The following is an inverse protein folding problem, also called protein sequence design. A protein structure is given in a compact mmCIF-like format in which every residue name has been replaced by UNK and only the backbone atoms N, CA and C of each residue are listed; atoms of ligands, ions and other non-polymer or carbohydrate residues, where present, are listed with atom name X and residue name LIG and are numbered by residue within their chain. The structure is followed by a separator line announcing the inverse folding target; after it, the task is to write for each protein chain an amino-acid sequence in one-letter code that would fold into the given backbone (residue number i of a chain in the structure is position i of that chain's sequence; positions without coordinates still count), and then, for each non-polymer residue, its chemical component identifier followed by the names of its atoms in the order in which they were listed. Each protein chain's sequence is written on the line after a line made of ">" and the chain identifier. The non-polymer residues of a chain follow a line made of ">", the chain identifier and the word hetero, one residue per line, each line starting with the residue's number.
data_IF_509174449255
#
_entry.id   IF_509174449255
#
_cell.length_a   1.000
_cell.length_b   1.000
_cell.length_c   1.000
_cell.angle_alpha   90.00
_cell.angle_beta   90.00
_cell.angle_gamma   90.00
#
_symmetry.space_group_name_H-M   'P 1'
#
loop_
_entity.id
_entity.type
_entity.pdbx_description
1 polymer ?
#
# COMPACT_ATOMS: atom_id res chain seq x y z
N UNK A 1 10.43 11.32 -38.79
CA UNK A 1 10.92 11.88 -37.17
C UNK A 1 11.92 11.11 -37.10
N UNK A 2 12.72 12.05 -36.80
CA UNK A 2 14.29 11.46 -36.37
C UNK A 2 14.29 10.96 -34.76
N UNK A 3 14.86 9.92 -34.59
CA UNK A 3 15.17 9.29 -33.23
C UNK A 3 15.04 10.28 -32.24
N UNK A 4 16.04 11.30 -32.34
CA UNK A 4 16.25 12.60 -31.36
C UNK A 4 15.33 13.23 -31.04
N UNK A 5 14.33 13.38 -32.09
CA UNK A 5 13.09 14.31 -32.11
C UNK A 5 11.61 13.68 -31.08
N UNK A 6 11.50 12.04 -31.01
CA UNK A 6 10.58 11.59 -29.98
C UNK A 6 11.56 11.34 -28.48
N UNK A 7 12.76 11.26 -28.81
CA UNK A 7 13.37 11.18 -27.44
C UNK A 7 13.18 12.39 -26.31
N UNK A 8 13.59 13.68 -27.57
CA UNK A 8 13.23 15.28 -26.97
C UNK A 8 11.77 15.26 -26.50
N UNK A 9 10.63 14.97 -27.65
CA UNK A 9 9.27 15.20 -26.95
C UNK A 9 8.60 14.17 -25.84
N UNK A 10 9.55 13.24 -25.65
CA UNK A 10 9.10 12.27 -24.42
C UNK A 10 9.81 13.09 -23.24
N UNK A 11 10.81 13.33 -23.24
CA UNK A 11 11.58 14.34 -21.99
C UNK A 11 10.70 15.21 -21.75
N UNK A 12 10.20 15.99 -22.66
CA UNK A 12 9.72 17.30 -22.39
C UNK A 12 8.01 17.21 -21.63
N UNK A 13 7.59 15.85 -22.51
CA UNK A 13 6.18 15.51 -21.76
C UNK A 13 6.12 15.11 -20.63
N UNK A 14 7.75 13.88 -19.84
CA UNK A 14 7.58 13.87 -18.67
C UNK A 14 7.88 14.84 -17.54
N UNK A 15 8.22 15.81 -18.06
CA UNK A 15 8.29 17.25 -17.53
C UNK A 15 6.78 17.72 -16.91
N UNK A 16 6.43 18.09 -18.11
CA UNK A 16 4.82 18.82 -17.95
C UNK A 16 4.04 18.00 -17.70
N UNK A 17 4.12 16.52 -17.49
CA UNK A 17 3.05 15.68 -16.73
C UNK A 17 3.05 15.40 -15.16
N UNK A 18 4.62 16.40 -15.04
CA UNK A 18 4.23 16.74 -13.83
C UNK A 18 3.16 16.83 -12.84
N UNK A 19 2.58 16.94 -11.90
CA UNK A 19 1.88 17.66 -11.40
C UNK A 19 1.90 19.10 -10.35
N UNK A 20 2.65 20.32 -11.04
CA UNK A 20 3.00 20.90 -10.79
C UNK A 20 2.13 22.23 -10.19
N UNK A 21 2.37 22.01 -8.79
CA UNK A 21 1.45 22.70 -7.45
C UNK A 21 -0.44 22.17 -7.64
N UNK A 22 -0.47 20.86 -7.73
CA UNK A 22 -1.52 20.18 -8.03
C UNK A 22 -1.99 19.43 -6.82
N UNK A 23 -2.61 19.79 -6.23
CA UNK A 23 -2.82 19.39 -4.68
C UNK A 23 -3.99 18.63 -4.61
N UNK A 24 -4.52 17.87 -3.57
CA UNK A 24 -5.97 17.31 -3.34
C UNK A 24 -5.81 18.00 -2.05
N UNK A 25 -7.55 18.34 -1.68
CA UNK A 25 -7.56 19.09 -0.99
C UNK A 25 -7.82 17.96 0.49
N UNK A 26 -7.12 18.40 1.51
CA UNK A 26 -7.14 17.38 2.73
C UNK A 26 -8.42 17.21 3.78
N UNK A 27 -8.40 16.47 3.82
CA UNK A 27 -9.33 16.29 5.28
C UNK A 27 -8.61 15.89 6.51
N UNK A 28 -8.29 16.77 7.48
CA UNK A 28 -7.97 15.97 8.76
C UNK A 28 -8.83 16.07 10.17
N UNK A 29 -9.86 15.22 9.77
CA UNK A 29 -10.87 14.88 10.71
C UNK A 29 -10.92 13.96 10.80
N UNK A 30 -9.92 14.04 12.19
CA UNK A 30 -9.84 12.44 13.02
C UNK A 30 -11.33 12.26 13.32
N UNK A 31 -12.19 12.35 13.53
CA UNK A 31 -13.41 11.45 13.83
C UNK A 31 -13.98 10.81 12.21
N UNK A 32 -13.83 11.33 11.18
CA UNK A 32 -13.73 10.87 9.87
C UNK A 32 -12.93 9.57 9.77
N UNK A 33 -11.71 10.23 10.07
CA UNK A 33 -10.07 8.79 9.83
C UNK A 33 -10.30 7.67 10.33
N UNK A 34 -10.91 7.48 11.78
CA UNK A 34 -11.43 6.75 12.99
C UNK A 34 -12.33 5.86 12.20
N UNK A 35 -13.04 7.00 11.57
CA UNK A 35 -14.26 5.74 10.88
C UNK A 35 -14.11 5.11 9.76
N UNK A 36 -13.58 5.31 9.11
CA UNK A 36 -12.62 4.87 7.85
C UNK A 36 -11.73 3.67 8.52
N UNK A 37 -10.74 3.65 9.42
CA UNK A 37 -9.63 2.69 9.94
C UNK A 37 -10.95 1.67 10.42
N UNK A 38 -12.16 1.93 11.26
CA UNK A 38 -13.03 0.75 11.97
C UNK A 38 -13.74 0.17 10.91
N UNK A 39 -14.09 1.03 9.72
CA UNK A 39 -14.82 0.49 8.20
C UNK A 39 -14.08 -0.73 7.77
N UNK A 40 -13.06 -0.59 7.74
CA UNK A 40 -12.03 -1.04 6.66
C UNK A 40 -11.34 -2.38 7.81
N UNK A 41 -10.88 -1.94 8.70
CA UNK A 41 -10.10 -3.32 9.47
C UNK A 41 -10.65 -3.64 10.85
N UNK A 42 -11.05 -4.31 11.26
CA UNK A 42 -11.60 -4.91 12.50
C UNK A 42 -10.22 -5.38 13.40
N UNK A 43 -10.61 -4.79 14.55
CA UNK A 43 -9.71 -4.99 15.56
C UNK A 43 -8.50 -4.08 15.26
N UNK A 44 -6.94 -4.64 15.65
CA UNK A 44 -6.45 -3.61 15.82
C UNK A 44 -6.07 -1.98 16.41
N UNK A 45 -6.70 -1.92 17.41
CA UNK A 45 -7.35 -0.62 18.66
C UNK A 45 -6.00 0.27 18.49
N UNK A 46 -4.76 -0.65 18.81
CA UNK A 46 -3.68 0.28 19.44
C UNK A 46 -2.86 0.88 18.30
N UNK A 47 -3.08 -0.06 17.06
CA UNK A 47 -2.56 0.40 15.70
C UNK A 47 -3.36 1.57 15.53
N UNK A 48 -4.67 1.69 15.26
CA UNK A 48 -5.41 3.13 14.87
C UNK A 48 -5.53 4.02 15.76
N UNK A 49 -5.37 3.81 16.99
CA UNK A 49 -5.07 4.82 17.68
C UNK A 49 -3.67 5.70 17.56
N UNK A 50 -2.20 5.08 16.97
CA UNK A 50 -1.24 5.83 16.80
C UNK A 50 -1.31 5.96 15.65
N UNK A 51 -1.80 5.35 14.39
CA UNK A 51 -2.24 6.58 13.36
C UNK A 51 -3.23 7.39 13.68
N UNK A 52 -3.83 7.63 14.57
CA UNK A 52 -4.81 8.94 14.80
C UNK A 52 -4.33 10.12 15.49
N UNK A 53 -3.05 9.33 16.57
CA UNK A 53 -2.04 10.35 17.02
C UNK A 53 -1.12 11.12 15.92
N UNK A 54 -1.14 10.27 15.11
CA UNK A 54 0.06 10.82 14.18
C UNK A 54 -0.66 11.93 13.09
N UNK A 55 -1.86 11.51 12.68
CA UNK A 55 -2.38 12.42 11.96
C UNK A 55 -3.47 13.77 12.79
N UNK A 56 -3.10 13.56 13.94
CA UNK A 56 -3.45 15.01 14.65
C UNK A 56 -2.13 15.83 14.96
N UNK A 57 -0.87 15.23 15.11
CA UNK A 57 0.35 15.88 15.77
C UNK A 57 0.30 16.85 13.57
N UNK A 58 0.32 15.65 12.51
CA UNK A 58 0.33 16.32 10.98
C UNK A 58 -0.48 18.03 11.39
N UNK A 59 -2.25 17.91 11.54
CA UNK A 59 -3.12 18.57 11.70
C UNK A 59 -2.41 19.83 12.65
N UNK A 60 -1.96 19.89 13.45
CA UNK A 60 -1.83 20.71 14.71
C UNK A 60 -0.29 21.48 13.77
N UNK A 61 0.63 20.79 13.77
CA UNK A 61 1.82 21.23 12.96
C UNK A 61 1.57 22.16 11.69
N UNK A 62 0.55 21.82 10.77
CA UNK A 62 0.51 22.08 9.46
C UNK A 62 1.27 22.06 8.53
N UNK A 63 2.37 20.89 8.89
CA UNK A 63 3.27 20.06 7.11
C UNK A 63 3.04 18.62 7.67
N UNK A 64 3.84 18.34 6.85
CA UNK A 64 4.46 16.96 6.57
C UNK A 64 5.85 16.60 7.38
N UNK A 65 6.25 17.41 8.36
CA UNK A 65 8.11 17.33 9.00
C UNK A 65 7.49 16.65 10.32
N UNK A 66 7.31 15.39 10.23
CA UNK A 66 7.11 14.24 11.32
C UNK A 66 7.84 12.86 10.79
N UNK A 67 8.15 12.73 11.81
CA UNK A 67 8.26 10.83 11.63
C UNK A 67 7.74 10.43 10.63
N UNK A 68 8.57 9.30 9.39
CA UNK A 68 7.32 9.15 8.98
C UNK A 68 6.88 7.23 9.63
N UNK A 69 5.45 7.28 9.64
CA UNK A 69 4.81 5.86 10.04
C UNK A 69 5.62 4.61 9.28
N UNK A 70 5.91 3.67 9.75
CA UNK A 70 6.53 2.53 9.43
C UNK A 70 5.82 1.36 10.14
N UNK A 71 4.64 0.95 9.26
CA UNK A 71 3.70 -0.64 9.74
C UNK A 71 4.47 -1.93 9.76
N UNK A 72 5.02 -2.29 10.67
CA UNK A 72 5.79 -3.55 10.79
C UNK A 72 5.30 -5.01 11.03
N UNK A 73 5.45 -5.95 10.96
CA UNK A 73 4.77 -7.15 11.35
C UNK A 73 4.61 -8.44 10.05
N UNK A 74 4.32 -9.12 10.62
CA UNK A 74 3.73 -10.52 9.96
C UNK A 74 3.55 -10.59 8.74
N UNK A 75 3.31 -11.22 7.29
CA UNK A 75 3.07 -10.84 6.32
C UNK A 75 1.33 -11.18 6.62
N UNK A 76 0.16 -10.65 5.76
CA UNK A 76 -1.15 -10.80 5.38
C UNK A 76 -1.53 -10.39 6.79
N UNK A 77 -1.10 -8.71 7.60
CA UNK A 77 -2.19 -8.68 8.40
C UNK A 77 -2.32 -7.01 8.04
N UNK A 78 -2.42 -6.76 6.99
CA UNK A 78 -3.11 -5.50 6.24
C UNK A 78 -2.17 -4.29 6.86
N UNK A 79 -1.13 -4.33 6.58
CA UNK A 79 -0.08 -2.90 6.66
C UNK A 79 -0.53 -2.36 5.59
N UNK A 80 -0.36 -2.31 4.20
CA UNK A 80 -0.45 -1.96 3.11
C UNK A 80 -2.07 -1.62 2.94
N UNK A 81 -2.92 -2.05 3.33
CA UNK A 81 -4.64 -1.94 3.40
C UNK A 81 -4.89 -0.56 4.91
N UNK A 82 -3.97 -0.85 5.60
CA UNK A 82 -4.77 0.45 6.78
C UNK A 82 -3.60 1.81 6.23
N UNK A 83 -3.00 1.74 4.82
CA UNK A 83 -1.85 2.66 4.72
C UNK A 83 -3.23 3.32 3.63
N UNK A 84 -4.03 2.22 2.79
CA UNK A 84 -4.85 3.17 1.56
C UNK A 84 -5.97 3.49 2.45
N UNK A 85 -6.50 2.76 3.36
CA UNK A 85 -7.42 3.75 4.66
C UNK A 85 -7.14 4.90 5.00
N UNK A 86 -5.87 5.21 5.26
CA UNK A 86 -5.22 6.45 5.77
C UNK A 86 -5.96 7.76 4.44
N UNK A 87 -4.72 7.17 3.09
CA UNK A 87 -5.02 7.73 2.10
C UNK A 87 -6.70 8.13 2.02
N UNK A 88 -7.94 7.24 1.74
CA UNK A 88 -9.14 7.91 1.57
C UNK A 88 -9.70 8.59 2.98
N UNK A 89 -9.78 8.61 4.19
CA UNK A 89 -9.40 9.35 5.37
C UNK A 89 -8.93 10.90 5.46
N UNK A 90 -7.73 11.07 4.54
CA UNK A 90 -7.55 12.35 3.64
C UNK A 90 -7.84 13.35 3.15
N UNK A 91 -8.63 12.11 2.02
CA UNK A 91 -9.25 12.78 0.95
C UNK A 91 -7.96 12.72 0.03
N UNK A 92 -6.87 12.10 0.02
CA UNK A 92 -5.96 11.77 -0.74
C UNK A 92 -5.53 11.41 -1.67
N UNK A 93 -4.80 11.23 -2.99
CA UNK A 93 -4.31 9.91 -3.62
C UNK A 93 -3.61 9.06 -3.06
N UNK A 94 -4.17 7.60 -3.37
CA UNK A 94 -3.20 6.31 -2.79
C UNK A 94 -2.17 6.09 -3.92
N UNK A 95 -1.01 5.93 -3.73
CA UNK A 95 -0.11 5.42 -4.71
C UNK A 95 0.75 4.18 -4.25
N UNK A 96 0.78 2.90 -4.38
CA UNK A 96 2.00 1.92 -4.14
C UNK A 96 3.29 1.89 -4.67
N UNK A 97 4.37 1.90 -4.14
CA UNK A 97 5.53 1.25 -4.81
C UNK A 97 6.31 0.30 -3.64
N UNK A 98 5.94 -0.98 -4.72
CA UNK A 98 6.85 -2.08 -3.76
C UNK A 98 8.51 -2.08 -4.29
N UNK A 99 9.09 -1.99 -3.12
CA UNK A 99 10.79 -1.90 -2.83
C UNK A 99 11.22 -3.18 -2.94
N UNK A 100 10.44 -4.42 -2.91
CA UNK A 100 11.09 -5.39 -2.64
C UNK A 100 11.49 -5.60 -4.30
N UNK A 101 12.94 -6.29 -3.98
CA UNK A 101 13.92 -6.39 -5.33
C UNK A 101 14.25 -5.58 -6.12
N UNK A 102 14.33 -4.38 -5.83
CA UNK A 102 15.27 -3.01 -5.67
C UNK A 102 16.42 -3.19 -5.92
N UNK A 103 17.70 -3.63 -6.86
CA UNK A 103 18.89 -3.66 -6.59
C UNK A 103 19.53 -2.45 -7.62
N UNK A 104 19.06 -1.11 -8.11
CA UNK A 104 19.66 -0.37 -8.77
C UNK A 104 19.02 1.46 -7.70
N UNK A 105 19.81 2.33 -7.42
CA UNK A 105 19.84 3.49 -7.04
C UNK A 105 18.73 4.46 -8.18
N UNK A 106 19.15 4.13 -9.45
CA UNK A 106 18.48 4.61 -10.75
C UNK A 106 16.82 3.89 -10.75
N UNK A 107 16.17 3.02 -10.26
CA UNK A 107 15.14 2.76 -9.69
C UNK A 107 14.39 3.77 -9.12
N UNK A 108 14.90 4.55 -8.07
CA UNK A 108 14.56 5.38 -7.13
C UNK A 108 14.75 6.83 -8.02
N UNK A 109 15.81 7.06 -8.15
CA UNK A 109 16.38 8.64 -9.04
C UNK A 109 16.20 8.68 -10.29
N UNK A 110 16.12 7.28 -10.86
CA UNK A 110 16.12 7.54 -12.51
C UNK A 110 17.21 7.58 -13.14
N UNK A 111 17.63 6.97 -14.28
CA UNK A 111 18.63 7.06 -14.88
C UNK A 111 19.07 8.23 -15.64
N UNK A 112 20.55 8.27 -16.06
CA UNK A 112 21.15 9.38 -16.30
C UNK A 112 20.47 9.51 -17.69
N UNK A 113 20.25 10.34 -18.63
CA UNK A 113 19.84 10.50 -19.72
C UNK A 113 20.97 10.32 -20.97
N UNK A 114 21.76 9.82 -20.88
CA UNK A 114 22.95 9.67 -21.47
C UNK A 114 22.65 8.04 -21.91
N UNK A 115 21.81 7.23 -21.47
CA UNK A 115 21.62 6.19 -21.54
C UNK A 115 20.40 5.50 -22.20
N UNK A 116 20.72 4.59 -23.17
CA UNK A 116 19.86 4.46 -23.99
C UNK A 116 18.72 3.61 -23.36
N UNK A 117 17.27 3.95 -23.27
CA UNK A 117 16.54 3.26 -22.52
C UNK A 117 16.30 4.04 -21.22
N UNK A 118 17.01 5.14 -20.60
CA UNK A 118 16.86 5.66 -19.70
C UNK A 118 15.49 6.20 -19.25
N UNK A 119 15.02 6.34 -18.02
CA UNK A 119 13.66 7.10 -17.69
C UNK A 119 13.78 7.39 -16.22
N UNK A 120 12.70 8.32 -15.69
CA UNK A 120 12.59 8.55 -14.69
C UNK A 120 12.41 7.89 -13.50
N UNK A 121 12.73 7.90 -12.18
CA UNK A 121 12.57 7.13 -11.10
C UNK A 121 11.25 6.96 -10.97
N UNK A 122 10.87 5.38 -10.29
CA UNK A 122 9.82 5.64 -9.63
C UNK A 122 8.83 6.59 -9.17
N UNK A 123 9.48 6.91 -7.96
CA UNK A 123 9.04 8.20 -7.07
C UNK A 123 8.42 9.38 -8.14
N UNK A 124 9.11 9.39 -9.22
CA UNK A 124 8.60 10.78 -10.27
C UNK A 124 7.38 9.97 -11.26
N UNK A 125 7.27 8.83 -11.43
CA UNK A 125 6.64 7.56 -12.05
C UNK A 125 5.39 7.85 -11.83
N UNK A 126 5.32 7.32 -10.59
CA UNK A 126 4.05 7.63 -9.58
C UNK A 126 3.44 9.09 -9.11
N UNK A 127 4.25 9.59 -8.89
CA UNK A 127 3.71 11.01 -8.49
C UNK A 127 2.70 11.33 -10.49
N UNK A 128 3.50 11.21 -11.65
CA UNK A 128 2.80 11.54 -12.98
C UNK A 128 1.02 10.99 -12.50
N UNK A 129 0.90 9.59 -12.60
CA UNK A 129 0.16 8.91 -12.56
C UNK A 129 -0.45 8.98 -11.48
N UNK A 130 -0.44 9.90 -10.16
CA UNK A 130 -0.83 10.27 -9.25
C UNK A 130 -2.00 11.76 -9.56
N UNK A 131 -1.46 12.29 -10.37
CA UNK A 131 -1.80 13.63 -10.62
C UNK A 131 -2.11 14.35 -9.49
N UNK A 132 -1.17 14.49 -8.81
CA UNK A 132 -0.86 15.43 -7.04
C UNK A 132 0.07 15.08 -6.92
N UNK A 133 0.56 16.43 -6.47
CA UNK A 133 1.65 16.72 -5.57
C UNK A 133 1.77 16.34 -4.11
N UNK A 134 0.46 15.80 -3.44
CA UNK A 134 0.20 15.75 -2.34
C UNK A 134 0.03 14.19 -2.01
N UNK A 135 -0.06 13.10 -2.68
CA UNK A 135 -0.54 11.94 -2.20
C UNK A 135 0.07 10.99 -1.20
N UNK A 136 -0.73 10.14 -0.84
CA UNK A 136 0.11 9.07 0.28
C UNK A 136 0.71 7.92 -0.54
N UNK A 137 1.78 7.95 -0.07
CA UNK A 137 3.04 7.14 -0.82
C UNK A 137 2.88 5.86 0.12
N UNK A 138 2.56 4.65 -0.22
CA UNK A 138 2.90 3.18 0.01
C UNK A 138 4.12 2.83 -0.16
N UNK A 139 5.56 2.84 0.86
CA UNK A 139 6.62 2.26 0.69
C UNK A 139 6.51 0.98 1.09
N UNK A 140 5.89 -0.06 0.13
CA UNK A 140 5.94 -1.80 0.84
C UNK A 140 7.37 -2.22 0.46
N UNK A 141 7.40 -3.40 1.90
CA UNK A 141 8.61 -4.09 1.80
C UNK A 141 9.39 -3.43 1.89
N UNK A 142 10.00 -2.58 2.73
CA UNK A 142 11.08 -1.35 2.83
C UNK A 142 12.77 -2.54 3.29
N UNK A 143 12.06 -3.60 4.23
CA UNK A 143 13.30 -4.05 4.65
C UNK A 143 13.78 -4.89 3.72
N UNK A 144 13.08 -5.07 2.51
CA UNK A 144 13.78 -5.72 1.53
C UNK A 144 14.95 -5.12 0.43
N UNK A 145 14.82 -4.03 0.83
CA UNK A 145 15.66 -2.67 0.14
C UNK A 145 17.11 -3.51 0.14
N UNK A 146 18.55 -3.89 -0.17
CA UNK A 146 19.58 -4.57 -0.20
C UNK A 146 20.87 -3.40 -1.08
N UNK A 147 21.93 -3.25 -0.18
CA UNK A 147 22.84 -2.14 -0.46
C UNK A 147 23.76 -3.48 -1.21
N UNK A 148 23.37 -3.23 -2.91
CA UNK A 148 24.01 -3.93 -3.94
C UNK A 148 24.86 -3.32 -4.30
N UNK A 149 26.24 -3.99 -5.74
CA UNK A 149 27.39 -3.88 -6.01
C UNK A 149 26.81 -2.71 -7.08
N UNK A 150 25.47 -2.58 -6.86
CA UNK A 150 24.87 -0.97 -8.29
C UNK A 150 24.68 0.20 -7.77
N UNK A 151 24.97 0.40 -6.61
CA UNK A 151 24.41 2.00 -5.91
C UNK A 151 24.05 1.43 -4.90
N UNK A 152 23.49 2.51 -3.86
CA UNK A 152 22.93 2.77 -2.49
C UNK A 152 21.57 3.01 -2.65
N UNK A 153 20.45 2.07 -3.38
CA UNK A 153 18.91 2.27 -3.12
C UNK A 153 18.36 2.86 -1.85
N UNK A 154 19.53 2.37 -0.77
CA UNK A 154 18.90 2.69 0.79
C UNK A 154 19.52 4.06 1.00
N UNK A 155 20.23 4.60 0.75
CA UNK A 155 20.13 6.19 0.49
C UNK A 155 19.49 6.99 -0.40
N UNK A 156 19.47 6.56 -1.26
CA UNK A 156 18.29 7.10 -1.97
C UNK A 156 16.83 7.05 -1.52
N UNK A 157 16.38 6.02 -1.18
CA UNK A 157 15.03 5.86 -0.06
C UNK A 157 15.11 6.92 0.83
N UNK A 158 16.29 6.97 1.82
CA UNK A 158 16.47 8.18 2.84
C UNK A 158 16.08 9.26 2.66
N UNK A 159 16.91 9.70 1.09
CA UNK A 159 16.57 11.23 0.99
C UNK A 159 15.06 11.57 0.56
N UNK A 160 14.57 10.69 -0.02
CA UNK A 160 12.81 11.02 0.01
C UNK A 160 12.23 10.85 1.25
N UNK A 161 12.80 10.11 1.86
CA UNK A 161 12.06 9.88 3.20
C UNK A 161 12.58 11.27 4.53
N UNK A 162 13.85 11.62 4.01
CA UNK A 162 13.90 12.74 5.12
C UNK A 162 13.56 14.23 5.07
N UNK A 163 12.51 14.84 5.65
CA UNK A 163 11.80 15.95 5.87
C UNK A 163 12.74 16.94 5.46
N UNK A 164 13.66 16.93 5.69
CA UNK A 164 15.14 17.98 5.93
C UNK A 164 15.56 18.22 4.39
N UNK A 165 15.43 16.99 3.63
CA UNK A 165 15.83 16.46 2.49
C UNK A 165 14.70 16.69 1.17
N UNK A 166 13.84 16.09 1.15
CA UNK A 166 13.33 15.83 0.57
C UNK A 166 12.35 17.38 -0.23
N UNK A 167 12.29 18.08 0.12
CA UNK A 167 11.89 19.29 -1.01
C UNK A 167 12.62 19.81 -2.19
N UNK A 168 13.75 19.11 -2.04
CA UNK A 168 14.50 19.01 -3.13
C UNK A 168 15.28 17.59 -4.46
N UNK A 169 14.30 16.94 -3.87
CA UNK A 169 14.26 15.51 -4.29
C UNK A 169 14.89 15.55 -6.10
N UNK A 170 15.86 15.04 -6.34
CA UNK A 170 16.59 15.35 -7.87
C UNK A 170 16.48 13.62 -8.37
N UNK A 171 15.69 13.90 -9.01
CA UNK A 171 15.96 13.11 -10.81
C UNK A 171 16.57 12.92 -11.78
N UNK A 172 17.34 11.65 -11.75
CA UNK A 172 18.33 12.05 -12.84
C UNK A 172 18.22 12.60 -14.17
N UNK A 173 16.99 11.39 -14.77
CA UNK A 173 16.63 11.87 -16.02
C UNK A 173 15.89 12.88 -16.28
N UNK A 174 15.32 13.75 -15.17
CA UNK A 174 14.51 14.94 -15.73
C UNK A 174 15.66 16.03 -14.94
N UNK A 175 16.69 15.79 -14.42
CA UNK A 175 17.85 16.50 -14.21
C UNK A 175 17.04 17.35 -13.08
N UNK A 176 16.03 17.89 -12.41
CA UNK A 176 15.69 18.52 -12.07
C UNK A 176 14.95 18.01 -10.56
N UNK A 177 14.97 19.31 -9.84
CA UNK A 177 14.53 18.82 -8.40
C UNK A 177 13.20 19.26 -8.17
N UNK A 178 12.39 17.60 -7.39
CA UNK A 178 10.78 17.96 -7.02
C UNK A 178 10.96 18.24 -5.67
N UNK A 179 9.98 18.94 -5.24
CA UNK A 179 9.49 18.99 -3.89
C UNK A 179 8.44 18.01 -3.34
N UNK A 180 9.10 16.82 -2.75
CA UNK A 180 7.97 15.95 -2.10
C UNK A 180 7.49 15.89 -0.28
N UNK A 181 8.12 17.53 -0.20
CA UNK A 181 8.02 17.72 1.22
C UNK A 181 5.84 17.80 1.32
N UNK A 182 5.01 17.72 0.82
CA UNK A 182 3.64 17.87 0.89
C UNK A 182 3.12 16.38 0.91
N UNK A 183 4.25 15.25 0.00
CA UNK A 183 3.92 14.01 0.27
C UNK A 183 3.98 12.85 1.72
N UNK A 184 2.87 12.47 1.64
CA UNK A 184 2.65 11.60 3.13
C UNK A 184 3.44 10.04 2.89
N UNK A 185 4.34 9.81 3.32
CA UNK A 185 4.94 8.58 3.04
C UNK A 185 4.12 7.65 4.54
N UNK A 186 3.77 6.51 3.76
CA UNK A 186 3.81 5.16 4.94
C UNK A 186 4.94 3.73 4.25
N UNK A 187 5.76 3.35 5.46
CA UNK A 187 6.43 2.75 4.92
C UNK A 187 5.95 0.93 5.73
N UNK A 188 5.88 -0.32 4.69
CA UNK A 188 6.01 -0.87 5.67
C UNK A 188 6.94 -2.53 5.59
N UNK A 189 6.93 -2.67 6.42
CA UNK A 189 8.08 -3.74 6.83
C UNK A 189 7.62 -5.46 7.22
N UNK A 190 8.29 -6.36 6.90
CA UNK A 190 8.11 -7.50 7.66
C UNK A 190 9.02 -7.79 9.37
N UNK A 191 10.23 -6.84 9.01
CA UNK A 191 11.70 -7.21 9.77
C UNK A 191 11.97 -5.66 9.87
N UNK A 192 12.47 -5.56 10.90
CA UNK A 192 12.96 -3.80 11.61
C UNK A 192 14.56 -3.87 11.37
N UNK A 193 15.07 -5.15 10.92
CA UNK A 193 16.95 -5.42 12.00
C UNK A 193 17.62 -4.48 10.34
N UNK A 194 16.90 -4.38 9.55
CA UNK A 194 17.71 -3.75 8.42
C UNK A 194 17.22 -2.09 8.06
N UNK A 195 16.60 -1.57 9.07
CA UNK A 195 16.33 -0.03 8.92
C UNK A 195 16.30 0.56 9.59
N UNK A 196 17.51 2.48 8.60
CA UNK A 196 17.83 3.04 9.77
C UNK A 196 16.72 3.66 10.49
N UNK A 197 17.36 3.95 11.60
CA UNK A 197 16.20 3.81 13.22
C UNK A 197 15.57 5.30 13.08
N UNK A 198 16.31 6.40 12.74
CA UNK A 198 16.50 7.73 13.42
C UNK A 198 14.40 8.49 12.85
N UNK A 199 14.63 8.05 11.17
CA UNK A 199 13.23 8.55 10.11
C UNK A 199 11.96 8.23 10.71
N UNK A 200 11.72 7.51 11.48
CA UNK A 200 10.85 6.10 11.18
C UNK A 200 9.62 6.37 12.44
N UNK A 201 8.37 6.39 12.48
CA UNK A 201 7.83 6.02 13.92
C UNK A 201 7.12 4.61 13.51
N UNK A 202 7.50 3.58 14.23
CA UNK A 202 7.40 2.43 14.37
C UNK A 202 5.94 1.85 14.50
N UNK A 203 5.25 1.17 14.59
CA UNK A 203 4.26 0.78 14.59
C UNK A 203 3.90 -0.58 14.32
N UNK A 204 3.63 -1.49 15.26
CA UNK A 204 3.65 -3.33 15.05
C UNK A 204 2.10 -3.56 15.00
N UNK A 205 2.16 -3.73 13.80
CA UNK A 205 0.89 -4.92 13.60
C UNK A 205 0.75 -6.28 13.49
N UNK A 206 0.68 -6.67 15.05
CA UNK A 206 0.94 -8.05 15.34
C UNK A 206 -0.51 -8.98 14.22
N UNK A 207 0.17 -10.23 14.73
CA UNK A 207 -0.76 -11.09 14.12
C UNK A 207 -2.26 -11.41 15.03
N UNK A 208 -3.59 -12.54 13.97
CA UNK A 208 -4.77 -12.11 14.70
C UNK A 208 -4.52 -13.27 15.13
N UNK A 209 -5.70 -13.22 16.51
CA UNK A 209 -5.76 -14.90 16.89
C UNK A 209 -7.34 -15.32 16.08
N UNK A 210 -7.63 -16.24 16.74
CA UNK A 210 -8.66 -17.16 15.57
C UNK A 210 -9.77 -16.27 15.37
N UNK A 211 -10.40 -15.57 16.41
CA UNK A 211 -11.92 -15.39 16.67
C UNK A 211 -11.85 -14.14 15.51
N UNK A 212 -10.12 -12.67 15.68
CA UNK A 212 -10.23 -12.01 14.83
C UNK A 212 -10.34 -12.51 13.46
N UNK A 213 -9.34 -13.09 12.74
CA UNK A 213 -9.50 -13.70 11.60
C UNK A 213 -10.88 -14.82 10.82
N UNK A 214 -12.01 -14.97 11.51
CA UNK A 214 -13.32 -15.47 11.95
C UNK A 214 -13.80 -14.24 11.25
N UNK A 215 -13.94 -13.12 11.69
CA UNK A 215 -14.98 -11.72 11.90
C UNK A 215 -14.04 -11.07 10.78
N UNK A 216 -12.89 -11.19 10.32
CA UNK A 216 -12.07 -10.54 9.07
C UNK A 216 -12.56 -11.28 8.22
N UNK A 217 -12.82 -12.32 7.74
CA UNK A 217 -13.35 -13.41 7.47
C UNK A 217 -14.67 -12.83 6.67
N UNK A 218 -15.50 -13.11 7.45
CA UNK A 218 -17.10 -12.81 7.49
C UNK A 218 -16.61 -11.42 7.12
N UNK A 219 -16.63 -10.73 7.41
CA UNK A 219 -16.99 -9.01 7.05
C UNK A 219 -16.27 -8.42 5.75
N UNK A 220 -15.14 -9.16 5.58
CA UNK A 220 -14.18 -7.98 4.76
C UNK A 220 -13.86 -9.45 3.54
N UNK A 221 -13.22 -10.59 4.23
CA UNK A 221 -13.04 -11.30 2.97
C UNK A 221 -13.60 -12.16 1.82
N UNK A 222 -14.56 -12.79 2.71
CA UNK A 222 -16.16 -13.12 1.86
C UNK A 222 -16.92 -12.56 1.36
N UNK A 223 -17.32 -11.09 1.22
CA UNK A 223 -18.16 -10.30 0.82
C UNK A 223 -17.16 -9.44 -0.74
N UNK A 224 -15.79 -9.50 -0.29
CA UNK A 224 -14.87 -9.43 -1.38
C UNK A 224 -14.71 -10.23 -2.53
N UNK A 225 -14.60 -11.40 -1.98
CA UNK A 225 -14.37 -12.61 -2.60
C UNK A 225 -15.51 -13.02 -3.30
N UNK A 226 -17.00 -13.03 -3.14
CA UNK A 226 -17.89 -13.01 -3.63
C UNK A 226 -17.89 -12.08 -4.92
N UNK A 227 -17.80 -10.39 -4.73
CA UNK A 227 -17.76 -9.60 -5.97
C UNK A 227 -16.38 -10.06 -6.90
N UNK A 228 -15.65 -9.99 -6.95
CA UNK A 228 -14.53 -10.44 -7.57
C UNK A 228 -14.99 -11.75 -8.20
N UNK A 229 -15.93 -12.14 -7.77
CA UNK A 229 -16.16 -13.83 -8.63
C UNK A 229 -17.30 -13.66 -9.08
N UNK A 230 -18.40 -12.22 -9.28
CA UNK A 230 -19.48 -12.84 -9.88
C UNK A 230 -20.73 -13.30 -9.10
N UNK A 231 -20.17 -13.73 -7.77
CA UNK A 231 -21.62 -14.33 -7.28
C UNK A 231 -22.04 -13.44 -6.44
N UNK A 232 -23.73 -12.92 -6.20
CA UNK A 232 -24.62 -12.18 -5.91
C UNK A 232 -24.59 -12.22 -4.12
N UNK A 233 -24.68 -11.48 -3.74
CA UNK A 233 -24.04 -10.95 -1.92
C UNK A 233 -25.78 -12.39 -1.56
N UNK A 234 -25.65 -12.93 -0.48
CA UNK A 234 -26.66 -13.60 -0.03
C UNK A 234 -27.14 -14.77 -0.70
N UNK A 235 -26.25 -15.09 -1.86
CA UNK A 235 -26.80 -16.80 -2.53
C UNK A 235 -26.12 -17.46 -1.48
N UNK A 236 -24.86 -17.34 -1.54
CA UNK A 236 -24.48 -18.97 -0.53
C UNK A 236 -23.73 -18.09 1.00
N UNK A 237 -24.30 -18.43 1.84
CA UNK A 237 -23.49 -18.32 2.98
C UNK A 237 -22.63 -18.99 3.75
N UNK A 238 -21.79 -18.33 4.42
CA UNK A 238 -19.80 -19.22 5.09
C UNK A 238 -20.34 -18.60 6.78
N UNK A 239 -21.12 -19.31 7.11
CA UNK A 239 -21.34 -19.91 8.46
C UNK A 239 -19.99 -19.48 9.46
N UNK A 240 -19.56 -18.82 10.41
CA UNK A 240 -18.33 -18.99 11.56
C UNK A 240 -17.94 -20.02 11.80
N UNK A 241 -18.37 -21.05 12.13
CA UNK A 241 -18.08 -22.62 12.15
C UNK A 241 -17.35 -23.00 10.81
N UNK A 242 -17.76 -22.94 9.74
CA UNK A 242 -17.31 -23.10 8.19
C UNK A 242 -15.63 -22.61 8.06
N UNK A 243 -15.64 -21.11 8.17
CA UNK A 243 -14.71 -20.22 8.37
C UNK A 243 -13.89 -20.34 9.42
N UNK A 244 -14.01 -21.25 11.00
CA UNK A 244 -13.09 -21.43 11.72
C UNK A 244 -12.72 -22.74 11.06
N UNK A 245 -13.26 -23.57 10.86
CA UNK A 245 -13.23 -25.24 9.89
C UNK A 245 -12.14 -24.89 8.78
N UNK A 246 -11.61 -23.67 8.10
CA UNK A 246 -11.08 -23.50 6.87
C UNK A 246 -9.67 -22.51 7.62
N UNK A 247 -9.54 -22.15 8.76
CA UNK A 247 -8.59 -21.76 9.34
C UNK A 247 -8.06 -22.42 10.17
N UNK A 248 -8.61 -23.35 11.07
CA UNK A 248 -7.74 -24.59 11.61
C UNK A 248 -7.25 -25.82 10.55
N UNK A 249 -7.86 -26.21 9.83
CA UNK A 249 -7.59 -27.18 8.82
C UNK A 249 -6.26 -26.62 7.68
N UNK A 250 -6.55 -25.61 7.22
CA UNK A 250 -6.06 -24.74 6.01
C UNK A 250 -5.28 -24.07 5.69
N UNK A 251 -5.05 -23.48 6.94
CA UNK A 251 -4.35 -22.30 6.98
C UNK A 251 -3.42 -22.34 8.78
N UNK A 252 -1.92 -21.67 8.33
CA UNK A 252 -0.89 -21.98 8.93
C UNK A 252 -0.21 -20.23 9.06
N UNK A 253 -0.94 -19.14 9.16
CA UNK A 253 -0.75 -18.10 9.13
C UNK A 253 -0.87 -16.86 10.27
N UNK A 254 0.17 -16.04 10.41
CA UNK A 254 -0.27 -14.93 11.53
C UNK A 254 -1.47 -14.02 10.73
N UNK A 255 -1.57 -14.03 9.65
CA UNK A 255 -2.31 -13.18 8.97
C UNK A 255 -3.63 -13.92 8.67
N UNK A 256 -3.73 -13.08 7.36
CA UNK A 256 -5.06 -13.79 6.88
C UNK A 256 -5.43 -14.07 4.94
N UNK A 257 -3.70 -13.78 4.60
CA UNK A 257 -3.36 -14.10 3.16
C UNK A 257 -3.86 -15.26 2.90
N UNK A 258 -3.94 -16.32 3.24
CA UNK A 258 -3.66 -18.08 2.63
C UNK A 258 -5.41 -17.49 2.86
N UNK A 259 -6.05 -17.36 4.11
CA UNK A 259 -7.34 -17.29 4.64
C UNK A 259 -7.73 -17.08 3.15
N UNK A 260 -7.41 -16.08 2.68
CA UNK A 260 -8.20 -15.06 1.03
C UNK A 260 -7.97 -15.75 0.13
N UNK A 261 -7.01 -16.27 0.16
CA UNK A 261 -6.87 -17.62 -1.36
C UNK A 261 -7.55 -18.72 -1.16
N UNK A 262 -8.29 -19.33 0.21
CA UNK A 262 -8.85 -20.68 0.30
C UNK A 262 -10.42 -20.03 0.31
N UNK A 263 -10.87 -19.63 0.67
CA UNK A 263 -11.60 -18.22 0.03
C UNK A 263 -11.92 -18.47 -1.24
N UNK A 264 -11.06 -17.41 -2.02
CA UNK A 264 -11.33 -17.57 -3.38
C UNK A 264 -11.50 -19.04 -3.87
N UNK A 265 -10.53 -20.03 -3.67
CA UNK A 265 -10.87 -21.38 -4.18
C UNK A 265 -12.13 -22.06 -4.03
N UNK A 266 -12.87 -21.44 -2.97
CA UNK A 266 -14.17 -22.33 -2.63
C UNK A 266 -14.93 -21.37 -3.93
N UNK A 267 -14.85 -19.96 -4.06
CA UNK A 267 -15.81 -19.38 -4.61
C UNK A 267 -15.36 -19.30 -6.47
N UNK A 268 -14.56 -19.45 -6.30
CA UNK A 268 -14.21 -20.24 -8.12
C UNK A 268 -14.98 -21.78 -8.49
N UNK A 269 -15.23 -22.59 -7.44
CA UNK A 269 -15.87 -23.82 -7.19
C UNK A 269 -17.20 -23.45 -7.91
N UNK A 270 -17.78 -22.38 -6.31
CA UNK A 270 -18.91 -22.19 -6.53
C UNK A 270 -19.50 -21.41 -8.39
N UNK A 271 -18.43 -20.16 -8.87
CA UNK A 271 -18.89 -19.40 -9.91
C UNK A 271 -18.88 -20.83 -10.58
N UNK A 272 -17.57 -21.68 -11.18
CA UNK A 272 -18.22 -22.83 -12.21
C UNK A 272 -19.49 -23.60 -11.93
N UNK A 273 -19.71 -24.02 -10.84
CA UNK A 273 -21.14 -24.60 -10.72
C UNK A 273 -22.38 -23.63 -11.20
N UNK A 274 -22.47 -22.11 -11.02
CA UNK A 274 -23.25 -21.32 -11.31
C UNK A 274 -23.69 -21.12 -13.26
N UNK A 275 -22.01 -21.20 -12.95
CA UNK A 275 -21.86 -21.17 -14.84
C UNK A 275 -22.37 -22.50 -15.53
N UNK A 276 -22.44 -23.41 -14.78
CA UNK A 276 -23.10 -24.85 -15.46
C UNK A 276 -24.18 -24.97 -15.08
N UNK A 277 -24.67 -23.85 -15.21
CA UNK A 277 -26.80 -23.82 -14.12
C UNK A 277 -26.72 -24.80 -13.17
N UNK A 278 -25.75 -25.38 -12.26
CA UNK A 278 -25.91 -26.45 -11.01
C UNK A 278 -26.61 -25.16 -10.10
N UNK A 279 -27.33 -25.83 -9.37
CA UNK A 279 -27.80 -24.92 -7.85
C UNK A 279 -26.85 -25.10 -7.31
N UNK A 280 -26.53 -23.79 -6.42
CA UNK A 280 -25.48 -23.80 -5.46
C UNK A 280 -26.50 -23.82 -4.08
N UNK A 281 -25.36 -24.59 -3.10
CA UNK A 281 -25.72 -24.99 -1.57
C UNK A 281 -26.19 -23.45 -1.18
N UNK A 282 -27.15 -23.22 -0.59
CA UNK A 282 -27.52 -22.26 0.10
C UNK A 282 -26.47 -21.64 1.32
N UNK A 283 -25.98 -22.74 1.94
CA UNK A 283 -24.74 -22.71 2.77
C UNK A 283 -23.37 -23.27 2.35
N UNK A 284 -22.20 -23.05 3.03
CA UNK A 284 -20.90 -24.13 2.80
C UNK A 284 -20.93 -25.02 4.03
N UNK A 285 -20.59 -25.71 4.04
CA UNK A 285 -20.37 -26.61 5.43
C UNK A 285 -18.96 -27.05 5.44
N UNK A 286 -18.63 -27.18 7.11
CA UNK A 286 -17.10 -28.02 6.78
C UNK A 286 -17.10 -29.02 6.39
N UNK A 287 -18.06 -29.96 6.09
CA UNK A 287 -17.80 -30.88 5.07
C UNK A 287 -17.45 -31.24 3.75
N UNK A 288 -17.76 -29.45 3.11
CA UNK A 288 -17.83 -29.50 1.41
C UNK A 288 -16.61 -29.20 1.24
#
# INVERSE_FOLDING_TARGET
>A
QSPDFSIQTQYVQAIVNLPWNEYSKDNFNLAHAQKVLDRDHYGLEKVKERIIEHLAVLKLKGDMKSPIICLYGPPGVGKTSLGKSVAEALHRKYVRVSLGGLHDEAEIRGHRRTYIGAMSGRIIQNLQKAGTSNPVFILDEIDKVTNDFKGDPASALLEVLDPEQNNAFHDNYLDIDYDLSKVMFIATANNLNTISQPLLDRIEVSGYIMEEKVEIAARHLVPKQLEIHGLSKGKVKFPKKTLQAIIESYTRESGVRELDKKIAKIMRKLARKLASSEELPAQIRPED
#
